data_IF_764609824590
#
_entry.id   IF_764609824590
#
_cell.length_a   1.000
_cell.length_b   1.000
_cell.length_c   1.000
_cell.angle_alpha   90.00
_cell.angle_beta   90.00
_cell.angle_gamma   90.00
#
_symmetry.space_group_name_H-M   'P 1'
#
loop_
_entity.id
_entity.type
_entity.pdbx_description
1 polymer ?
#
# COMPACT_ATOMS: atom_id res chain seq x y z
N UNK A 1 -8.47 21.05 3.20
CA UNK A 1 -7.92 20.11 3.46
C UNK A 1 -6.59 20.66 3.15
N UNK A 2 -5.82 20.60 4.08
CA UNK A 2 -4.36 21.12 4.19
C UNK A 2 -3.53 20.02 3.42
N UNK A 3 -3.00 20.32 2.24
CA UNK A 3 -2.07 19.34 1.07
C UNK A 3 -0.28 19.77 1.99
N UNK A 4 -0.62 18.54 2.40
CA UNK A 4 0.61 17.76 2.66
C UNK A 4 2.34 17.85 1.83
N UNK A 5 2.23 18.70 0.95
CA UNK A 5 3.55 18.88 0.14
C UNK A 5 4.99 18.49 0.97
N UNK A 6 5.24 17.07 1.26
CA UNK A 6 6.33 16.72 1.61
C UNK A 6 7.03 16.23 0.26
N UNK A 7 8.89 16.86 0.18
CA UNK A 7 9.80 16.37 -0.84
C UNK A 7 10.13 14.98 -0.54
N UNK A 8 10.48 14.17 -1.17
CA UNK A 8 10.75 13.07 -1.25
C UNK A 8 12.15 12.80 -0.41
N UNK A 9 12.45 13.82 -0.76
CA UNK A 9 14.21 13.99 0.12
C UNK A 9 13.84 14.02 1.26
N UNK A 10 13.16 14.73 2.06
CA UNK A 10 12.82 14.37 3.82
C UNK A 10 11.62 14.26 4.06
N UNK A 11 10.79 12.91 3.20
CA UNK A 11 10.52 11.89 3.63
C UNK A 11 11.14 11.04 4.88
N UNK A 12 12.13 10.39 4.83
CA UNK A 12 12.88 9.86 6.13
C UNK A 12 12.79 10.46 7.35
N UNK A 13 13.62 11.90 6.95
CA UNK A 13 14.07 12.47 8.19
C UNK A 13 12.65 13.04 9.33
N UNK A 14 11.28 13.12 8.31
CA UNK A 14 10.21 13.57 9.12
C UNK A 14 9.20 12.13 9.59
N UNK A 15 9.52 11.12 8.50
CA UNK A 15 9.38 9.72 9.78
C UNK A 15 9.89 9.55 10.98
N UNK A 16 11.53 9.51 10.79
CA UNK A 16 12.52 9.91 11.91
C UNK A 16 11.55 10.78 13.61
N UNK A 17 11.19 11.95 12.74
CA UNK A 17 11.12 12.84 13.88
C UNK A 17 10.00 12.06 14.31
N UNK A 18 8.24 11.96 13.60
CA UNK A 18 7.28 11.52 14.57
C UNK A 18 7.01 10.42 14.81
N UNK A 19 8.01 9.39 14.59
CA UNK A 19 8.32 7.66 15.15
C UNK A 19 9.19 8.24 16.98
N UNK A 20 10.09 9.41 16.84
CA UNK A 20 10.33 9.85 18.00
C UNK A 20 9.32 10.35 18.79
N UNK A 21 8.59 11.18 18.64
CA UNK A 21 7.33 12.00 19.33
C UNK A 21 6.33 10.73 19.52
N UNK A 22 6.18 9.74 18.99
CA UNK A 22 5.34 9.01 19.42
C UNK A 22 6.10 7.64 20.86
N UNK A 23 7.25 7.25 20.38
CA UNK A 23 7.85 7.12 21.72
C UNK A 23 8.27 7.94 22.80
N UNK A 24 7.68 9.33 22.98
CA UNK A 24 7.91 10.28 24.04
C UNK A 24 6.73 10.69 24.33
N UNK A 25 5.65 9.92 23.91
CA UNK A 25 3.92 10.10 24.14
C UNK A 25 3.31 8.67 24.59
N UNK A 26 4.50 7.56 24.66
CA UNK A 26 4.37 6.30 25.12
C UNK A 26 3.49 5.60 23.92
N UNK A 27 3.17 5.67 22.91
CA UNK A 27 2.55 5.86 21.70
C UNK A 27 3.31 3.78 21.32
N UNK A 28 2.87 2.70 21.07
CA UNK A 28 3.50 1.66 20.79
C UNK A 28 4.47 1.60 18.99
N UNK A 29 5.16 2.03 18.78
CA UNK A 29 6.52 2.02 17.67
C UNK A 29 5.73 0.48 16.56
N UNK A 30 5.55 -0.32 17.65
CA UNK A 30 4.67 -1.38 16.56
C UNK A 30 2.84 -1.56 16.97
N UNK A 31 2.38 -1.19 16.47
CA UNK A 31 0.35 -1.97 16.20
C UNK A 31 0.71 -3.41 16.55
N UNK A 32 0.73 -4.04 17.37
CA UNK A 32 0.40 -5.47 17.57
C UNK A 32 -1.07 -5.63 16.62
N UNK A 33 -0.76 -6.43 15.33
CA UNK A 33 -2.26 -6.54 14.92
C UNK A 33 -3.64 -6.63 15.75
N UNK A 34 -4.94 -6.18 16.10
CA UNK A 34 -5.73 -6.14 16.81
C UNK A 34 -6.33 -6.85 16.43
N UNK A 35 -6.49 -7.86 15.75
CA UNK A 35 -6.79 -9.30 15.17
C UNK A 35 -6.00 -9.39 14.29
N UNK A 36 -5.92 -11.29 14.51
CA UNK A 36 -5.27 -12.39 13.67
C UNK A 36 -6.48 -12.19 12.33
N UNK A 37 -5.40 -12.60 10.85
CA UNK A 37 -5.49 -12.30 9.81
C UNK A 37 -6.66 -13.77 9.76
N UNK A 38 -7.90 -13.79 9.72
CA UNK A 38 -8.66 -14.94 9.38
C UNK A 38 -7.44 -16.22 8.25
N UNK A 39 -7.35 -16.99 8.72
CA UNK A 39 -6.53 -18.20 7.59
C UNK A 39 -7.23 -18.04 6.03
N UNK A 40 -8.52 -18.51 6.42
CA UNK A 40 -9.90 -18.44 5.33
C UNK A 40 -9.88 -17.07 4.27
N UNK A 41 -9.59 -15.87 5.37
CA UNK A 41 -10.17 -14.86 4.19
C UNK A 41 -8.77 -14.25 3.68
N UNK A 42 -7.41 -14.92 4.13
CA UNK A 42 -6.53 -14.75 3.45
C UNK A 42 -6.38 -15.38 2.06
N UNK A 43 -6.60 -16.83 2.07
CA UNK A 43 -6.93 -17.75 1.36
C UNK A 43 -7.78 -17.11 -0.23
N UNK A 44 -8.74 -16.60 0.22
CA UNK A 44 -10.01 -16.20 -0.21
C UNK A 44 -9.37 -14.90 -1.20
N UNK A 45 -9.18 -14.15 -0.28
CA UNK A 45 -7.81 -12.38 -0.84
C UNK A 45 -6.89 -12.43 -2.00
N UNK A 46 -6.27 -13.92 -1.90
CA UNK A 46 -4.99 -14.37 -2.76
C UNK A 46 -5.25 -15.23 -4.23
N UNK A 47 -6.13 -15.90 -4.05
CA UNK A 47 -7.40 -16.65 -5.18
C UNK A 47 -8.17 -15.40 -5.67
N UNK A 48 -8.99 -14.60 -5.02
CA UNK A 48 -9.12 -13.51 -5.48
C UNK A 48 -8.13 -12.52 -6.33
N UNK A 49 -6.87 -12.08 -5.70
CA UNK A 49 -6.01 -11.14 -6.42
C UNK A 49 -5.69 -12.37 -7.73
N UNK A 50 -5.57 -13.26 -7.73
CA UNK A 50 -4.37 -14.56 -8.84
C UNK A 50 -5.90 -13.93 -10.12
N UNK A 51 -6.97 -14.42 -9.95
CA UNK A 51 -7.83 -13.98 -10.79
C UNK A 51 -7.94 -13.02 -11.44
N UNK A 52 -7.59 -11.92 -10.75
CA UNK A 52 -8.23 -10.54 -11.29
C UNK A 52 -6.66 -9.84 -11.96
N UNK A 53 -5.64 -10.31 -11.36
CA UNK A 53 -3.81 -10.26 -11.93
C UNK A 53 -4.20 -10.03 -13.22
N UNK A 54 -3.47 -9.35 -13.82
CA UNK A 54 -3.34 -10.14 -15.11
C UNK A 54 -1.90 -10.77 -15.31
N UNK A 55 -1.32 -11.33 -16.14
CA UNK A 55 -0.13 -12.40 -16.30
C UNK A 55 1.06 -11.21 -16.04
N UNK A 56 1.98 -12.07 -15.82
CA UNK A 56 2.87 -10.93 -15.33
C UNK A 56 3.90 -10.56 -16.31
N UNK A 57 3.80 -11.10 -17.69
CA UNK A 57 4.48 -10.73 -18.65
C UNK A 57 3.86 -9.41 -19.50
N UNK A 58 2.32 -10.09 -19.26
CA UNK A 58 1.28 -8.24 -19.29
C UNK A 58 1.86 -6.53 -18.59
N UNK A 59 1.94 -7.42 -17.24
CA UNK A 59 2.39 -6.19 -16.33
C UNK A 59 3.95 -5.75 -16.46
N UNK A 60 4.97 -6.58 -17.13
CA UNK A 60 6.32 -6.07 -16.87
C UNK A 60 6.24 -5.51 -18.65
N UNK A 61 5.48 -5.81 -19.68
CA UNK A 61 5.23 -4.93 -20.36
C UNK A 61 4.49 -3.70 -20.26
N UNK A 62 4.19 -3.66 -19.44
CA UNK A 62 2.74 -2.68 -19.67
C UNK A 62 1.80 -2.37 -20.40
N UNK A 63 1.14 -3.79 -21.17
CA UNK A 63 -0.14 -3.51 -22.25
C UNK A 63 -0.89 -3.97 -21.09
N UNK A 64 -0.83 -4.50 -19.71
CA UNK A 64 -2.15 -4.31 -18.48
C UNK A 64 -2.46 -2.98 -18.35
N UNK A 65 -1.47 -2.05 -17.85
CA UNK A 65 -2.22 -0.87 -17.64
C UNK A 65 -2.39 0.15 -18.85
N UNK A 66 -1.99 -0.18 -19.97
CA UNK A 66 -2.66 0.50 -20.84
C UNK A 66 -3.72 0.66 -22.25
N UNK A 67 -4.33 -0.93 -21.56
CA UNK A 67 -5.59 -1.25 -21.96
C UNK A 67 -6.43 -0.54 -20.59
N UNK A 68 -6.13 -0.61 -19.56
CA UNK A 68 -7.08 0.05 -18.04
C UNK A 68 -7.34 1.24 -18.40
N UNK A 69 -6.47 2.16 -18.82
CA UNK A 69 -6.26 3.39 -19.30
C UNK A 69 -7.24 3.40 -20.40
N UNK A 70 -7.27 2.79 -21.85
CA UNK A 70 -7.83 2.68 -22.48
C UNK A 70 -9.35 2.68 -22.51
N UNK A 71 -9.99 1.59 -21.69
CA UNK A 71 -11.10 1.38 -21.16
C UNK A 71 -11.79 2.85 -20.33
N UNK A 72 -11.24 3.28 -19.54
CA UNK A 72 -11.23 3.75 -18.49
C UNK A 72 -11.61 5.42 -19.55
N UNK A 73 -11.52 5.65 -20.57
CA UNK A 73 -11.05 7.34 -21.20
C UNK A 73 -12.27 6.85 -22.57
N UNK A 74 -13.31 5.90 -22.46
CA UNK A 74 -14.50 5.53 -22.83
C UNK A 74 -15.41 5.66 -22.15
#
# INVERSE_FOLDING_TARGET
>A
MREMNISLEDIRQRYYEEKLKRLEMGYPLKFRRTRPRDPFKSKAMVEWLLRITPPAKDILSGEAFDRLFRERSK
#
